data_IF_716449106765
#
_entry.id   IF_716449106765
#
_cell.length_a   1.000
_cell.length_b   1.000
_cell.length_c   1.000
_cell.angle_alpha   90.00
_cell.angle_beta   90.00
_cell.angle_gamma   90.00
#
_symmetry.space_group_name_H-M   'P 1'
#
loop_
_entity.id
_entity.type
_entity.pdbx_description
1 polymer ?
#
# COMPACT_ATOMS: atom_id res chain seq x y z
N UNK A 1 24.83 56.82 37.57
CA UNK A 1 24.52 56.07 36.52
C UNK A 1 23.02 55.41 36.45
N UNK A 2 21.57 55.78 35.75
CA UNK A 2 20.80 55.49 35.45
C UNK A 2 20.28 54.19 35.25
N UNK A 3 19.06 53.48 35.92
CA UNK A 3 18.78 52.31 35.93
C UNK A 3 17.65 51.98 34.85
N UNK A 4 18.03 51.21 33.74
CA UNK A 4 17.18 50.88 32.24
C UNK A 4 15.82 50.29 33.10
N UNK A 5 14.59 50.52 33.48
CA UNK A 5 14.16 49.82 33.50
C UNK A 5 13.29 49.08 31.93
N UNK A 6 13.24 48.16 31.31
CA UNK A 6 12.80 47.14 30.76
C UNK A 6 11.64 47.12 30.60
N UNK A 7 10.69 47.58 29.51
CA UNK A 7 9.25 47.80 29.19
C UNK A 7 8.49 46.07 29.07
N UNK A 8 7.77 45.85 29.66
CA UNK A 8 6.67 44.50 29.80
C UNK A 8 6.17 44.87 28.30
N UNK A 9 6.61 43.83 27.19
CA UNK A 9 5.84 43.95 25.83
C UNK A 9 4.37 43.25 26.52
N UNK A 10 3.90 43.95 26.08
CA UNK A 10 2.52 43.30 25.76
C UNK A 10 1.79 41.99 25.37
N UNK A 11 1.63 40.91 26.19
CA UNK A 11 1.18 39.88 25.63
C UNK A 11 0.06 40.20 24.83
N UNK A 12 -0.28 39.91 23.70
CA UNK A 12 -1.23 39.92 23.06
C UNK A 12 -2.59 39.33 23.38
N UNK A 13 -3.95 39.52 24.27
CA UNK A 13 -4.49 38.78 24.75
C UNK A 13 -5.30 38.05 23.40
N UNK A 14 -4.64 36.73 23.73
CA UNK A 14 -5.42 35.50 22.99
C UNK A 14 -7.21 36.03 23.31
N UNK A 15 -8.00 36.32 21.88
CA UNK A 15 -9.10 35.97 22.13
C UNK A 15 -10.32 34.95 22.53
N UNK A 16 -10.46 35.06 23.23
CA UNK A 16 -11.56 33.45 23.98
C UNK A 16 -11.59 33.09 22.95
N UNK A 17 -11.25 31.67 22.84
CA UNK A 17 -11.16 30.54 21.71
C UNK A 17 -12.25 29.77 22.46
N UNK A 18 -13.48 30.36 22.60
CA UNK A 18 -14.83 29.28 23.22
C UNK A 18 -15.87 28.85 22.28
N UNK A 19 -15.69 29.64 21.08
CA UNK A 19 -16.63 29.63 20.20
C UNK A 19 -15.85 28.13 18.96
N UNK A 20 -16.55 27.20 18.78
CA UNK A 20 -16.46 25.93 17.96
C UNK A 20 -15.91 26.11 16.46
N UNK A 21 -15.76 27.67 16.18
CA UNK A 21 -15.73 27.91 14.56
C UNK A 21 -16.65 27.44 13.63
N UNK A 22 -17.80 26.96 14.06
CA UNK A 22 -19.40 27.08 13.04
C UNK A 22 -20.58 28.06 13.49
N UNK A 23 -19.93 29.01 14.34
CA UNK A 23 -21.04 29.40 15.07
C UNK A 23 -21.54 30.79 13.98
N UNK A 24 -20.56 30.70 13.05
CA UNK A 24 -21.15 31.82 11.96
C UNK A 24 -21.66 30.64 10.74
N UNK A 25 -22.27 30.40 10.48
CA UNK A 25 -22.58 29.02 9.59
C UNK A 25 -24.11 29.59 9.18
N UNK A 26 -24.75 30.13 8.51
CA UNK A 26 -25.86 30.59 8.06
C UNK A 26 -26.38 29.45 7.31
N UNK A 27 -27.68 29.40 6.61
CA UNK A 27 -28.44 28.53 5.92
C UNK A 27 -28.25 26.99 5.53
N UNK A 28 -28.09 26.83 4.59
CA UNK A 28 -27.86 24.75 4.43
C UNK A 28 -27.01 24.42 4.90
N UNK A 29 -25.69 25.51 5.01
CA UNK A 29 -24.30 24.79 5.72
C UNK A 29 -24.47 24.42 7.56
N UNK A 30 -25.72 25.21 7.91
CA UNK A 30 -26.06 25.33 9.30
C UNK A 30 -26.83 24.16 9.61
N UNK A 31 -27.23 23.73 8.77
CA UNK A 31 -28.15 22.35 8.90
C UNK A 31 -27.56 21.15 8.90
N UNK A 32 -26.17 21.33 7.44
CA UNK A 32 -25.57 20.11 7.09
C UNK A 32 -24.85 20.16 8.18
N UNK A 33 -24.30 21.03 9.13
CA UNK A 33 -22.98 21.26 10.20
C UNK A 33 -24.08 20.87 11.58
N UNK A 34 -25.63 20.80 11.69
CA UNK A 34 -26.30 20.26 12.55
C UNK A 34 -26.29 18.53 12.65
N UNK A 35 -26.25 18.21 11.50
CA UNK A 35 -26.38 16.74 11.28
C UNK A 35 -25.00 15.91 11.51
N UNK A 36 -24.08 16.60 10.77
CA UNK A 36 -22.44 16.06 10.59
C UNK A 36 -22.05 16.40 12.19
N UNK A 37 -22.06 17.21 13.56
CA UNK A 37 -21.91 17.01 14.52
C UNK A 37 -22.58 15.97 15.17
N UNK A 38 -23.70 15.06 14.58
CA UNK A 38 -24.26 14.11 15.39
C UNK A 38 -23.83 12.79 15.30
N UNK A 39 -22.66 13.04 13.80
CA UNK A 39 -22.03 11.78 13.43
C UNK A 39 -20.82 11.93 14.10
N UNK A 40 -19.76 13.04 13.92
CA UNK A 40 -18.21 13.48 14.34
C UNK A 40 -17.91 12.24 15.27
N UNK A 41 -18.28 12.53 16.39
CA UNK A 41 -18.46 11.67 17.72
C UNK A 41 -17.86 10.14 17.32
N UNK A 42 -18.37 9.34 16.28
CA UNK A 42 -18.38 8.05 15.77
C UNK A 42 -17.37 7.90 15.12
N UNK A 43 -16.32 8.60 14.66
CA UNK A 43 -14.82 8.71 14.36
C UNK A 43 -13.85 8.43 15.70
N UNK A 44 -12.49 8.13 15.26
CA UNK A 44 -11.88 7.94 16.24
C UNK A 44 -11.24 9.10 16.33
N UNK A 45 -11.22 9.76 17.67
CA UNK A 45 -11.03 11.12 18.62
C UNK A 45 -10.11 12.51 17.34
N UNK A 46 -9.44 11.91 17.21
CA UNK A 46 -8.48 12.95 16.06
C UNK A 46 -8.68 13.17 14.72
N UNK A 47 -9.83 12.40 14.41
CA UNK A 47 -10.20 12.80 12.99
C UNK A 47 -12.03 12.73 13.31
N UNK A 48 -12.29 13.38 14.36
CA UNK A 48 -13.82 13.44 14.56
C UNK A 48 -14.22 14.72 13.37
N UNK A 49 -13.25 15.57 13.27
CA UNK A 49 -13.28 17.06 12.58
C UNK A 49 -13.37 16.77 11.05
N UNK A 50 -12.49 15.80 10.52
CA UNK A 50 -12.90 14.67 9.12
C UNK A 50 -13.43 14.52 9.12
N UNK A 51 -14.75 13.42 9.97
CA UNK A 51 -15.76 12.74 9.29
C UNK A 51 -16.66 13.96 9.39
N UNK A 52 -16.71 14.90 10.46
CA UNK A 52 -17.64 15.83 10.27
C UNK A 52 -17.43 17.18 9.05
N UNK A 53 -16.54 17.25 8.72
CA UNK A 53 -15.87 18.04 6.97
C UNK A 53 -16.15 16.48 6.18
N UNK A 54 -16.45 15.85 6.05
CA UNK A 54 -16.38 14.68 4.84
C UNK A 54 -18.04 14.88 4.84
N UNK A 55 -19.09 14.67 6.02
CA UNK A 55 -20.18 14.82 6.12
C UNK A 55 -20.60 16.00 5.18
N UNK A 56 -19.86 17.05 5.76
CA UNK A 56 -20.75 18.37 5.19
C UNK A 56 -20.42 18.28 3.75
N UNK A 57 -19.52 18.28 3.29
CA UNK A 57 -19.15 18.18 1.77
C UNK A 57 -19.71 17.24 1.10
N UNK A 58 -20.04 16.13 1.19
CA UNK A 58 -20.73 14.93 0.81
C UNK A 58 -22.49 15.41 1.13
N UNK A 59 -22.94 16.07 1.84
CA UNK A 59 -24.45 17.18 1.84
C UNK A 59 -24.23 17.99 0.43
N UNK A 60 -23.40 19.10 0.45
CA UNK A 60 -23.38 19.88 -0.25
C UNK A 60 -23.21 19.46 -2.04
N UNK A 61 -22.58 18.72 -1.90
CA UNK A 61 -22.38 18.10 -3.46
C UNK A 61 -23.63 17.21 -3.99
N UNK A 62 -23.87 16.44 -3.06
CA UNK A 62 -25.37 16.11 -3.23
C UNK A 62 -26.37 16.81 -3.44
N UNK A 63 -26.40 18.00 -2.67
CA UNK A 63 -27.73 19.02 -2.58
C UNK A 63 -27.77 19.90 -4.13
N UNK A 64 -26.43 19.95 -4.69
CA UNK A 64 -25.87 20.83 -5.88
C UNK A 64 -26.19 19.84 -6.47
N UNK A 65 -26.44 18.42 -6.72
CA UNK A 65 -26.40 17.26 -8.03
C UNK A 65 -28.28 16.84 -7.79
N UNK A 66 -28.75 17.54 -7.06
CA UNK A 66 -30.01 16.73 -6.46
C UNK A 66 -31.09 17.19 -7.72
N UNK A 67 -30.82 18.15 -8.49
CA UNK A 67 -31.61 18.70 -9.38
C UNK A 67 -32.70 19.63 -9.03
N UNK A 68 -34.22 19.55 -8.94
CA UNK A 68 -35.27 20.73 -8.81
C UNK A 68 -35.97 19.73 -7.44
N UNK A 69 -35.33 18.96 -7.08
CA UNK A 69 -36.01 17.93 -5.12
C UNK A 69 -35.19 18.48 -4.23
N UNK A 70 -36.10 18.88 -3.38
CA UNK A 70 -36.00 19.19 -2.24
C UNK A 70 -35.20 18.33 -1.29
N UNK A 71 -33.70 18.65 -1.07
CA UNK A 71 -32.96 18.17 -0.26
C UNK A 71 -33.58 17.82 1.31
N UNK A 72 -34.14 16.36 1.49
CA UNK A 72 -35.10 16.51 2.88
C UNK A 72 -34.06 15.68 4.06
N UNK A 73 -33.81 16.27 4.95
CA UNK A 73 -33.06 15.91 6.29
C UNK A 73 -32.86 14.36 6.59
N UNK A 74 -34.57 13.45 6.42
CA UNK A 74 -34.31 12.45 6.20
C UNK A 74 -32.93 11.63 5.02
N UNK A 75 -33.11 12.18 3.98
CA UNK A 75 -31.65 11.86 2.95
C UNK A 75 -30.39 12.39 3.58
N UNK A 76 -30.48 13.45 4.52
CA UNK A 76 -29.36 13.65 4.85
C UNK A 76 -28.38 12.85 5.65
N UNK A 77 -29.48 12.43 7.01
CA UNK A 77 -28.79 11.35 7.79
C UNK A 77 -28.73 10.22 6.94
N UNK A 78 -29.76 10.10 5.99
CA UNK A 78 -28.59 8.45 5.20
C UNK A 78 -27.19 8.63 4.50
N UNK A 79 -26.89 9.87 3.70
CA UNK A 79 -26.11 10.38 3.58
C UNK A 79 -24.85 10.27 4.17
N UNK A 80 -24.86 11.47 5.74
CA UNK A 80 -24.45 10.96 6.95
C UNK A 80 -24.13 9.53 7.44
N UNK A 81 -25.19 8.37 7.57
CA UNK A 81 -24.77 7.65 7.91
C UNK A 81 -24.01 6.67 6.96
N UNK A 82 -23.83 7.00 5.53
CA UNK A 82 -22.97 6.14 4.63
C UNK A 82 -21.95 6.60 4.83
N UNK A 83 -21.53 7.94 4.74
CA UNK A 83 -20.02 8.37 4.73
C UNK A 83 -19.14 7.91 6.24
N UNK A 84 -20.02 7.83 7.62
CA UNK A 84 -19.66 6.94 8.37
C UNK A 84 -19.39 6.00 8.00
N UNK A 85 -20.01 4.99 7.44
CA UNK A 85 -19.26 3.80 7.37
C UNK A 85 -18.48 3.67 6.23
N UNK A 86 -18.03 4.60 5.23
CA UNK A 86 -17.14 5.14 4.37
C UNK A 86 -16.27 5.30 5.46
N UNK A 87 -16.07 6.01 5.86
CA UNK A 87 -15.04 6.25 6.96
C UNK A 87 -14.38 5.20 7.55
N UNK A 88 -15.53 3.82 8.12
CA UNK A 88 -14.88 2.75 9.03
C UNK A 88 -14.34 2.11 7.82
N UNK A 89 -14.32 1.96 6.66
CA UNK A 89 -14.03 0.89 5.83
C UNK A 89 -13.15 1.61 5.48
N UNK A 90 -12.73 2.64 5.24
CA UNK A 90 -11.56 3.48 4.84
C UNK A 90 -10.44 3.08 5.45
N UNK A 91 -10.66 3.36 7.20
CA UNK A 91 -9.64 3.06 7.81
C UNK A 91 -9.64 1.60 8.07
N UNK A 92 -10.62 0.67 8.28
CA UNK A 92 -10.32 -0.81 8.27
C UNK A 92 -9.25 -0.94 7.30
N UNK A 93 -9.13 -0.37 5.99
CA UNK A 93 -8.77 -0.73 4.87
C UNK A 93 -6.75 -0.42 5.43
N UNK A 94 -6.75 0.54 5.94
CA UNK A 94 -5.51 0.97 6.26
C UNK A 94 -4.78 0.72 6.85
N UNK A 95 -5.68 -0.29 8.40
CA UNK A 95 -5.25 -1.33 9.18
C UNK A 95 -5.22 -2.32 8.99
N UNK A 96 -5.87 -2.76 7.68
CA UNK A 96 -5.72 -4.19 7.21
C UNK A 96 -5.15 -4.26 5.86
N UNK A 97 -5.18 -3.51 5.34
CA UNK A 97 -4.41 -3.97 3.68
C UNK A 97 -5.58 -4.00 3.18
N UNK A 98 -7.58 -4.31 3.29
CA UNK A 98 -8.28 -4.92 2.34
C UNK A 98 -9.35 -4.03 2.83
N UNK A 99 -10.52 -4.08 2.29
CA UNK A 99 -12.23 -4.58 2.46
C UNK A 99 -12.74 -5.32 2.89
N UNK A 100 -13.79 -5.66 3.31
CA UNK A 100 -14.87 -6.62 2.87
C UNK A 100 -15.84 -6.50 1.42
N UNK A 101 -14.99 -5.59 0.91
CA UNK A 101 -15.57 -5.24 -0.90
C UNK A 101 -14.84 -6.05 -1.58
N UNK A 102 -13.53 -6.47 -0.80
CA UNK A 102 -12.43 -6.73 -1.60
C UNK A 102 -12.88 -8.70 -2.28
N UNK A 103 -13.54 -8.75 -1.07
CA UNK A 103 -13.85 -10.33 -1.12
C UNK A 103 -15.39 -10.55 -1.72
N UNK A 104 -15.26 -12.26 -2.62
CA UNK A 104 -16.68 -12.33 -2.98
C UNK A 104 -17.46 -12.91 -2.40
N UNK A 105 -18.77 -12.67 -3.06
CA UNK A 105 -20.09 -13.26 -2.05
C UNK A 105 -20.33 -14.54 -1.38
N UNK A 106 -19.40 -15.44 -1.91
CA UNK A 106 -19.37 -16.49 -0.92
C UNK A 106 -18.36 -16.37 0.18
N UNK A 107 -17.48 -15.83 0.03
CA UNK A 107 -16.46 -15.73 0.74
C UNK A 107 -17.44 -14.69 1.78
N UNK A 108 -18.13 -13.93 1.90
CA UNK A 108 -18.74 -13.24 2.87
C UNK A 108 -19.71 -13.83 3.39
N UNK A 109 -20.35 -14.77 2.99
CA UNK A 109 -21.67 -15.65 3.58
C UNK A 109 -20.76 -16.35 4.47
N UNK A 110 -19.61 -17.12 3.96
CA UNK A 110 -18.73 -17.68 5.13
C UNK A 110 -18.38 -17.27 6.67
N UNK A 111 -17.77 -15.58 6.05
CA UNK A 111 -17.47 -15.04 7.20
C UNK A 111 -18.56 -14.74 8.26
N UNK A 112 -20.24 -14.84 7.35
CA UNK A 112 -21.20 -14.74 8.18
C UNK A 112 -21.82 -15.48 9.00
N UNK A 113 -21.37 -16.82 8.59
CA UNK A 113 -21.76 -17.70 8.90
C UNK A 113 -20.90 -18.30 10.19
N UNK A 114 -19.13 -17.90 10.21
CA UNK A 114 -18.77 -18.17 10.91
C UNK A 114 -18.26 -16.77 11.67
N UNK A 115 -19.01 -15.93 12.02
CA UNK A 115 -18.69 -14.77 12.71
C UNK A 115 -17.20 -13.95 12.78
N UNK A 116 -16.48 -14.23 11.39
CA UNK A 116 -15.18 -13.92 11.14
C UNK A 116 -14.95 -12.41 11.07
N UNK A 117 -15.87 -11.73 10.89
CA UNK A 117 -15.66 -10.11 10.68
C UNK A 117 -14.87 -9.54 11.72
N UNK A 118 -14.84 -10.21 13.30
CA UNK A 118 -13.78 -9.76 13.87
C UNK A 118 -12.13 -10.20 13.52
N UNK A 119 -11.94 -11.01 12.92
CA UNK A 119 -10.83 -11.71 12.67
C UNK A 119 -11.30 -12.24 11.24
N UNK A 120 -10.58 -11.38 10.34
CA UNK A 120 -10.55 -11.99 8.60
C UNK A 120 -9.18 -12.76 8.67
N UNK A 121 -9.72 -13.52 8.10
CA UNK A 121 -8.62 -14.61 7.63
C UNK A 121 -7.82 -13.72 6.32
N UNK A 122 -8.34 -12.99 6.10
CA UNK A 122 -7.31 -12.33 4.52
C UNK A 122 -6.92 -11.02 5.12
N UNK A 123 -7.30 -10.46 5.78
CA UNK A 123 -6.54 -9.32 6.47
C UNK A 123 -5.11 -9.67 6.99
N UNK A 124 -4.20 -8.91 6.19
CA UNK A 124 -2.90 -8.19 6.59
C UNK A 124 -2.54 -7.14 6.99
N UNK A 125 -2.23 -7.14 9.19
CA UNK A 125 -2.53 -6.01 9.84
C UNK A 125 -1.08 -5.25 9.01
N UNK A 126 -1.39 -3.96 8.68
CA UNK A 126 -0.03 -3.23 8.67
C UNK A 126 0.51 -2.73 10.05
N UNK A 127 1.87 -2.89 10.02
CA UNK A 127 2.79 -2.68 11.22
C UNK A 127 3.28 -0.99 10.79
N UNK A 128 3.54 -0.17 11.69
CA UNK A 128 4.30 1.30 11.34
C UNK A 128 5.88 0.62 11.15
N UNK A 129 6.75 1.16 10.32
CA UNK A 129 7.90 1.08 9.84
C UNK A 129 8.71 1.60 11.11
N UNK A 130 7.86 2.56 11.75
CA UNK A 130 9.01 3.35 12.82
C UNK A 130 8.29 2.29 14.51
N UNK A 131 8.03 1.08 14.18
CA UNK A 131 7.85 0.32 15.47
C UNK A 131 9.11 -0.24 15.70
N UNK A 132 9.58 -0.23 17.27
CA UNK A 132 10.86 -0.25 17.44
C UNK A 132 10.92 -1.97 17.96
N UNK A 133 12.09 -2.63 17.22
CA UNK A 133 12.12 -4.04 17.71
C UNK A 133 13.42 -4.02 18.62
N UNK A 134 13.41 -5.18 19.41
CA UNK A 134 14.47 -4.98 20.41
C UNK A 134 15.07 -6.41 19.89
N UNK A 135 16.26 -6.35 19.64
CA UNK A 135 17.67 -7.32 19.37
C UNK A 135 17.92 -8.53 20.47
N UNK A 136 18.99 -9.03 20.67
CA UNK A 136 19.53 -10.42 21.41
C UNK A 136 19.94 -9.72 22.32
N UNK A 137 20.50 -8.55 22.30
CA UNK A 137 21.66 -7.58 23.37
C UNK A 137 20.68 -6.64 23.71
N UNK A 138 19.55 -6.47 23.51
CA UNK A 138 18.70 -5.53 24.56
C UNK A 138 18.36 -3.96 23.65
N UNK A 139 19.32 -3.50 22.84
CA UNK A 139 19.18 -2.48 21.87
C UNK A 139 17.68 -2.13 21.17
N UNK A 140 17.43 -1.17 20.97
CA UNK A 140 16.14 -0.40 19.78
C UNK A 140 16.54 -0.18 18.90
N UNK A 141 16.15 -1.03 17.70
CA UNK A 141 15.88 -0.47 16.39
C UNK A 141 14.56 -0.38 15.82
N UNK A 142 14.50 0.62 14.78
CA UNK A 142 13.23 0.50 14.32
C UNK A 142 12.69 -0.61 12.73
N UNK A 143 11.50 -1.22 13.04
CA UNK A 143 11.26 -2.01 12.23
C UNK A 143 11.72 -1.87 10.84
N UNK A 144 11.67 -0.67 10.25
CA UNK A 144 12.43 0.06 8.84
C UNK A 144 13.15 -0.17 8.30
N UNK A 145 14.24 0.53 9.51
CA UNK A 145 16.19 -0.04 9.34
C UNK A 145 16.11 -1.85 8.76
N UNK A 146 15.20 -2.57 9.21
CA UNK A 146 15.23 -3.99 9.06
C UNK A 146 15.31 -4.54 7.59
N UNK A 147 14.15 -3.93 7.18
CA UNK A 147 14.29 -3.89 5.93
C UNK A 147 14.60 -3.63 4.70
N UNK A 148 15.17 -4.92 3.75
CA UNK A 148 16.54 -4.94 3.24
C UNK A 148 15.07 -4.33 1.82
N UNK A 149 16.50 -3.87 0.60
CA UNK A 149 15.56 -2.93 -0.21
C UNK A 149 15.88 -4.18 -1.55
N UNK A 150 15.18 -4.88 -1.40
CA UNK A 150 15.15 -6.06 -2.75
C UNK A 150 15.36 -5.59 -4.28
N UNK A 151 15.63 -4.06 -4.82
CA UNK A 151 15.86 -3.38 -5.67
C UNK A 151 16.98 -2.42 -5.31
N UNK A 152 17.86 -2.54 -4.30
CA UNK A 152 19.13 -2.05 -4.30
C UNK A 152 19.75 -2.42 -5.35
N UNK A 153 20.64 -1.01 -6.14
CA UNK A 153 21.70 -1.96 -7.18
C UNK A 153 22.69 -2.44 -6.68
N UNK A 154 22.61 -3.76 -7.11
CA UNK A 154 23.79 -4.41 -7.03
C UNK A 154 25.62 -3.90 -7.63
N UNK A 155 25.82 -2.99 -7.07
CA UNK A 155 27.16 -2.50 -7.59
C UNK A 155 27.96 -3.56 -8.39
N UNK A 156 28.25 -4.85 -7.74
CA UNK A 156 29.51 -5.28 -8.19
C UNK A 156 28.41 -5.99 -10.13
N UNK A 157 27.69 -6.25 -10.06
CA UNK A 157 26.82 -6.35 -11.39
C UNK A 157 27.02 -5.37 -11.96
N UNK A 158 26.93 -4.18 -11.35
CA UNK A 158 26.34 -2.83 -12.30
C UNK A 158 28.16 -2.38 -12.81
N UNK A 159 28.98 -2.56 -11.91
CA UNK A 159 30.37 -2.44 -12.35
C UNK A 159 31.28 -3.55 -13.08
N UNK A 160 30.87 -4.93 -13.41
CA UNK A 160 30.78 -5.99 -14.30
C UNK A 160 30.08 -5.82 -15.63
N UNK A 161 28.74 -5.28 -15.61
CA UNK A 161 28.15 -5.02 -16.67
C UNK A 161 28.63 -3.46 -17.51
N UNK A 162 29.12 -2.59 -16.92
CA UNK A 162 29.96 -1.54 -17.41
C UNK A 162 31.52 -1.95 -18.22
N UNK A 163 32.20 -2.83 -17.20
CA UNK A 163 33.11 -3.19 -17.79
C UNK A 163 33.12 -4.39 -18.91
N UNK A 164 31.89 -4.56 -19.01
CA UNK A 164 31.79 -5.70 -20.20
C UNK A 164 31.47 -4.58 -21.43
N UNK A 165 30.45 -3.63 -20.95
CA UNK A 165 30.51 -2.52 -22.25
C UNK A 165 31.56 -1.59 -22.81
N UNK A 166 32.74 -1.41 -21.74
CA UNK A 166 33.72 -1.18 -22.17
C UNK A 166 34.48 -1.80 -23.01
N UNK A 167 34.89 -3.48 -22.49
CA UNK A 167 35.73 -4.20 -23.43
C UNK A 167 34.59 -4.26 -25.02
N UNK A 168 33.52 -4.86 -24.64
CA UNK A 168 32.32 -4.85 -25.66
C UNK A 168 33.01 -4.25 -26.98
N UNK A 169 33.49 -4.89 -28.08
CA UNK A 169 32.73 -4.63 -29.68
C UNK A 169 32.33 -3.79 -29.95
N UNK A 170 32.48 -2.53 -30.61
CA UNK A 170 31.43 -1.44 -31.18
C UNK A 170 30.00 -2.34 -31.99
N UNK A 171 30.27 -2.66 -33.09
CA UNK A 171 29.75 -3.79 -33.94
C UNK A 171 28.76 -4.36 -33.01
N UNK A 172 28.52 -5.02 -31.72
CA UNK A 172 28.37 -5.38 -30.86
C UNK A 172 27.04 -5.01 -30.55
N UNK A 173 27.60 -3.70 -29.60
CA UNK A 173 26.28 -2.57 -29.20
C UNK A 173 25.47 -2.17 -30.32
N UNK A 174 25.84 -1.61 -31.50
CA UNK A 174 25.20 -1.64 -32.29
C UNK A 174 24.14 -2.34 -32.84
N UNK A 175 24.69 -3.84 -32.93
CA UNK A 175 23.41 -4.67 -33.19
C UNK A 175 22.43 -5.19 -31.83
N UNK A 176 22.76 -5.52 -30.49
CA UNK A 176 22.19 -4.85 -29.47
C UNK A 176 21.14 -3.92 -29.19
N UNK A 177 21.32 -2.53 -29.65
CA UNK A 177 20.94 -1.09 -30.12
C UNK A 177 20.10 -2.10 -30.94
N UNK A 178 20.08 -2.08 -32.32
CA UNK A 178 18.80 -2.13 -32.92
C UNK A 178 17.88 -3.47 -32.12
N UNK A 179 18.45 -4.76 -31.68
CA UNK A 179 17.66 -5.36 -30.99
C UNK A 179 16.54 -5.02 -29.78
N UNK A 180 17.02 -4.25 -29.10
CA UNK A 180 16.39 -3.34 -28.11
C UNK A 180 15.21 -2.76 -29.00
N UNK A 181 15.70 -1.50 -29.83
CA UNK A 181 14.50 -0.69 -30.91
C UNK A 181 13.50 -1.47 -31.34
N UNK A 182 13.48 -2.83 -31.90
CA UNK A 182 12.77 -3.89 -32.60
C UNK A 182 13.17 -3.74 -34.12
N UNK A 183 14.55 -3.43 -34.39
CA UNK A 183 14.71 -3.49 -35.84
C UNK A 183 15.32 -4.56 -36.31
N UNK A 184 15.04 -5.27 -37.95
CA UNK A 184 15.50 -6.40 -38.17
C UNK A 184 16.88 -6.29 -38.01
N UNK A 185 17.63 -6.88 -38.37
CA UNK A 185 19.22 -6.93 -38.51
C UNK A 185 19.30 -8.07 -39.65
N UNK A 186 20.21 -7.55 -39.95
CA UNK A 186 20.94 -7.77 -41.50
C UNK A 186 21.36 -9.15 -41.59
N UNK A 187 21.62 -10.05 -42.65
CA UNK A 187 22.44 -11.17 -42.43
C UNK A 187 23.58 -11.21 -41.68
N UNK A 188 24.65 -10.69 -42.45
CA UNK A 188 25.81 -10.12 -41.61
C UNK A 188 25.60 -9.80 -40.31
N UNK A 189 24.92 -9.35 -39.98
CA UNK A 189 24.97 -8.82 -38.18
C UNK A 189 24.49 -10.09 -37.46
N UNK A 190 23.45 -11.10 -38.19
CA UNK A 190 23.15 -12.16 -37.53
C UNK A 190 24.31 -13.39 -37.41
N UNK A 191 25.19 -13.39 -38.81
CA UNK A 191 26.46 -14.53 -38.46
C UNK A 191 27.18 -13.73 -37.34
N UNK A 192 27.59 -12.48 -37.62
CA UNK A 192 28.46 -11.99 -36.61
C UNK A 192 28.11 -12.10 -35.00
N UNK A 193 27.11 -12.07 -34.78
CA UNK A 193 26.19 -12.19 -33.27
C UNK A 193 26.15 -13.65 -33.31
N UNK A 194 26.05 -14.62 -34.10
CA UNK A 194 25.83 -16.44 -33.38
C UNK A 194 27.17 -16.34 -33.54
N UNK A 195 28.25 -15.88 -34.42
CA UNK A 195 29.89 -16.08 -34.02
C UNK A 195 30.25 -15.80 -32.35
N UNK A 196 30.02 -14.59 -31.82
CA UNK A 196 29.79 -14.13 -30.87
C UNK A 196 29.00 -14.99 -29.60
N UNK A 197 28.35 -15.41 -29.89
CA UNK A 197 27.51 -16.26 -28.86
C UNK A 197 28.17 -17.76 -28.89
N UNK A 198 28.57 -18.34 -29.90
CA UNK A 198 29.45 -19.46 -29.95
C UNK A 198 30.68 -19.26 -28.96
N UNK A 199 31.03 -18.48 -28.95
CA UNK A 199 33.20 -18.40 -28.31
C UNK A 199 32.79 -18.12 -26.56
N UNK A 200 31.68 -17.13 -26.30
CA UNK A 200 31.28 -16.75 -25.17
C UNK A 200 29.94 -18.22 -24.29
N UNK A 201 29.68 -18.82 -24.84
CA UNK A 201 29.07 -20.49 -24.80
C UNK A 201 29.86 -20.91 -23.50
N UNK A 202 30.13 -20.89 -22.41
CA UNK A 202 30.27 -21.71 -21.31
C UNK A 202 29.73 -23.37 -21.93
N UNK A 203 30.80 -24.42 -21.62
CA UNK A 203 29.97 -25.49 -21.80
C UNK A 203 29.51 -26.26 -20.53
N UNK A 204 28.06 -26.33 -20.82
CA UNK A 204 27.27 -27.02 -19.61
C UNK A 204 28.06 -28.26 -19.03
N UNK A 205 29.30 -29.38 -19.68
CA UNK A 205 29.57 -30.09 -19.10
C UNK A 205 31.17 -30.57 -19.73
N UNK A 206 32.12 -29.37 -18.47
CA UNK A 206 33.17 -29.95 -18.66
C UNK A 206 34.13 -30.36 -17.02
N UNK A 207 33.14 -31.42 -16.75
CA UNK A 207 33.90 -31.83 -15.20
C UNK A 207 33.00 -32.76 -14.83
N UNK A 208 31.93 -33.49 -14.70
CA UNK A 208 31.37 -34.28 -14.54
C UNK A 208 30.70 -35.53 -15.38
N UNK A 209 31.27 -37.01 -15.16
CA UNK A 209 31.09 -37.99 -14.77
C UNK A 209 29.77 -38.01 -14.44
N UNK A 210 28.73 -38.07 -15.42
CA UNK A 210 27.41 -38.29 -15.09
C UNK A 210 26.96 -40.28 -15.13
N UNK A 211 27.26 -40.85 -13.77
CA UNK A 211 26.96 -42.20 -13.17
C UNK A 211 25.29 -41.78 -12.74
N UNK A 212 24.71 -42.79 -13.89
CA UNK A 212 23.33 -42.71 -13.79
C UNK A 212 22.83 -43.78 -12.47
N UNK A 213 22.76 -43.02 -11.48
CA UNK A 213 22.14 -43.62 -10.10
C UNK A 213 20.71 -43.85 -10.98
N UNK A 214 20.15 -44.87 -11.35
CA UNK A 214 18.35 -45.35 -11.05
C UNK A 214 18.26 -45.40 -10.10
N UNK A 215 16.91 -44.09 -9.73
CA UNK A 215 16.13 -44.29 -8.42
C UNK A 215 15.51 -45.19 -9.05
N UNK A 216 15.10 -46.40 -8.07
CA UNK A 216 14.06 -46.89 -7.92
C UNK A 216 13.08 -46.60 -6.98
N UNK A 217 11.80 -46.08 -7.47
CA UNK A 217 11.19 -45.29 -7.00
C UNK A 217 9.66 -46.74 -6.70
N UNK A 218 10.29 -47.70 -5.72
CA UNK A 218 9.23 -48.58 -4.73
C UNK A 218 8.33 -47.65 -4.07
N UNK A 219 7.35 -46.92 -4.43
CA UNK A 219 6.58 -46.06 -3.19
C UNK A 219 5.99 -47.29 -3.10
N UNK A 220 6.28 -47.44 -1.34
CA UNK A 220 5.26 -48.15 -0.35
C UNK A 220 4.22 -47.80 -0.37
N UNK A 221 3.19 -48.43 -0.82
CA UNK A 221 1.56 -48.55 -1.02
C UNK A 221 1.28 -49.20 0.84
N UNK A 222 1.07 -47.80 2.00
CA UNK A 222 0.61 -48.25 3.18
C UNK A 222 -0.68 -48.14 2.63
N UNK A 223 -1.87 -49.74 2.85
CA UNK A 223 -3.09 -49.24 3.07
C UNK A 223 -3.32 -48.92 4.03
N UNK A 224 -4.50 -47.97 4.26
CA UNK A 224 -5.49 -47.52 4.88
C UNK A 224 -6.50 -48.60 4.72
N UNK A 225 -6.93 -49.49 6.22
CA UNK A 225 -8.13 -49.99 6.39
C UNK A 225 -9.34 -49.25 6.75
N UNK A 226 -10.16 -49.60 5.40
CA UNK A 226 -12.16 -49.34 5.94
C UNK A 226 -12.14 -49.91 6.95
N UNK A 227 -12.60 -49.22 8.13
CA UNK A 227 -13.93 -49.73 9.53
C UNK A 227 -14.89 -48.63 9.57
N UNK A 228 -16.02 -49.19 8.50
CA UNK A 228 -17.27 -48.66 8.61
C UNK A 228 -17.77 -49.25 10.06
N UNK A 229 -18.28 -48.09 10.68
CA UNK A 229 -18.92 -48.28 12.28
C UNK A 229 -19.61 -47.02 12.46
#
# INVERSE_FOLDING_TARGET
MRGFKSSRSSSSKQADTNGNGYDNLSGNWFTFYTIASKFSHKAKPDERDDLLHDIIITLADVERNNGHHQFTEAAMYRIASRAQALYWRKRYRMDNGLTCGDCSKAQRRKCKENWLFAACPKAVKLESLNKPVIDEEGNTTELGDLIADDRALDLDAWLDANTFLLQCPDRLIAIAEKRRDGLALDNAEMIYLCRFRKREQKSLFSGERFSPVFATNTVGASAMPAVCG
#
